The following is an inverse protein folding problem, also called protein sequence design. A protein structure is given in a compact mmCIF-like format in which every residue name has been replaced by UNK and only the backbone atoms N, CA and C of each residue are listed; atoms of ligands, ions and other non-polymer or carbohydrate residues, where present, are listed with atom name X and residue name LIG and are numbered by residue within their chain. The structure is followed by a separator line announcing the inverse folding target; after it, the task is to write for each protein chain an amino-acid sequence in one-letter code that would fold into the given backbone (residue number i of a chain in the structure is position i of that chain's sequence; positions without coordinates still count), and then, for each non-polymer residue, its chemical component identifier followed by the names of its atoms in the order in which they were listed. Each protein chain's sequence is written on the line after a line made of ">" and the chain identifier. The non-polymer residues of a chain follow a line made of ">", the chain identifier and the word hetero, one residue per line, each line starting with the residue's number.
data_IF_392206798202
#
_entry.id   IF_392206798202
#
_cell.length_a   1.000
_cell.length_b   1.000
_cell.length_c   1.000
_cell.angle_alpha   90.00
_cell.angle_beta   90.00
_cell.angle_gamma   90.00
#
_symmetry.space_group_name_H-M   'P 1'
#
loop_
_entity.id
_entity.type
_entity.pdbx_description
1 polymer ?
#
# COMPACT_ATOMS: atom_id res chain seq x y z
N UNK A 1 32.77 24.40 47.89
CA UNK A 1 31.45 23.74 47.84
C UNK A 1 30.62 24.68 46.54
N UNK A 2 30.83 23.60 44.97
CA UNK A 2 29.98 24.18 43.79
C UNK A 2 30.68 23.56 42.74
N UNK A 3 30.84 21.73 42.20
CA UNK A 3 30.73 21.39 41.30
C UNK A 3 29.95 19.82 40.83
N UNK A 4 29.82 19.28 41.91
CA UNK A 4 29.28 18.03 41.90
C UNK A 4 27.83 18.08 41.50
N UNK A 5 27.40 18.94 41.13
CA UNK A 5 25.64 18.90 40.66
C UNK A 5 25.09 18.70 39.02
N UNK A 6 26.55 18.90 38.49
CA UNK A 6 26.46 18.62 37.14
C UNK A 6 26.86 17.53 36.48
N UNK A 7 27.55 16.69 36.99
CA UNK A 7 28.45 15.64 36.55
C UNK A 7 27.68 14.63 36.07
N UNK A 8 27.24 14.39 35.12
CA UNK A 8 26.41 13.67 34.50
C UNK A 8 27.61 12.36 34.12
N UNK A 9 27.30 11.02 35.10
CA UNK A 9 28.14 10.14 34.75
C UNK A 9 28.00 8.91 33.30
N UNK A 10 29.34 8.43 33.11
CA UNK A 10 29.07 7.73 31.72
C UNK A 10 28.07 6.59 32.18
N UNK A 11 27.88 6.07 32.91
CA UNK A 11 26.85 5.21 33.37
C UNK A 11 25.31 5.60 33.26
N UNK A 12 25.11 6.85 33.41
CA UNK A 12 23.64 7.69 33.84
C UNK A 12 23.27 7.35 31.82
N UNK A 13 24.53 8.38 31.11
CA UNK A 13 24.13 8.47 30.07
C UNK A 13 24.11 7.15 29.40
N UNK A 14 24.30 6.25 29.48
CA UNK A 14 24.24 5.05 28.90
C UNK A 14 23.04 4.77 29.41
N UNK A 15 22.60 4.24 30.17
CA UNK A 15 21.56 4.56 30.57
C UNK A 15 20.31 5.02 30.32
N UNK A 16 19.99 6.69 30.28
CA UNK A 16 19.58 7.01 29.03
C UNK A 16 19.45 6.99 27.68
N UNK A 17 20.70 6.85 27.64
CA UNK A 17 20.31 6.46 25.65
C UNK A 17 19.94 5.04 25.32
N UNK A 18 19.98 4.12 26.25
CA UNK A 18 19.59 2.82 25.87
C UNK A 18 17.56 3.13 26.02
N UNK A 19 16.93 3.94 27.09
CA UNK A 19 15.70 3.93 26.91
C UNK A 19 15.35 5.14 26.27
N UNK A 20 16.54 5.80 25.88
CA UNK A 20 15.76 6.91 24.40
C UNK A 20 15.79 6.07 23.06
N UNK A 21 16.81 5.18 23.18
CA UNK A 21 16.75 4.26 21.68
C UNK A 21 15.09 2.76 22.24
N UNK A 22 15.19 2.68 23.21
CA UNK A 22 14.06 2.24 23.06
C UNK A 22 12.57 2.22 22.88
N UNK A 23 12.64 3.52 23.13
CA UNK A 23 11.21 4.38 23.41
C UNK A 23 11.24 5.06 21.42
N UNK A 24 12.46 4.96 21.48
CA UNK A 24 11.99 5.16 19.45
C UNK A 24 11.77 3.79 18.56
N UNK A 25 12.46 2.80 19.16
CA UNK A 25 11.87 1.51 18.32
C UNK A 25 10.42 0.87 18.57
N UNK A 26 10.12 1.57 19.74
CA UNK A 26 8.49 0.85 19.99
C UNK A 26 7.56 2.12 19.18
N UNK A 27 8.17 3.59 18.74
CA UNK A 27 7.26 3.95 17.91
C UNK A 27 7.32 3.36 16.58
N UNK A 28 8.80 3.02 16.18
CA UNK A 28 8.62 2.99 14.90
C UNK A 28 8.19 1.56 14.23
N UNK A 29 7.96 0.60 15.18
CA UNK A 29 7.18 -0.93 15.20
C UNK A 29 5.64 -0.44 15.29
N UNK A 30 4.94 0.67 15.04
CA UNK A 30 3.68 0.75 14.75
C UNK A 30 2.72 -0.32 13.87
N UNK A 31 1.45 -0.71 13.90
CA UNK A 31 1.08 -1.18 13.01
C UNK A 31 0.90 -0.94 11.41
N UNK A 32 1.05 0.84 11.79
CA UNK A 32 1.08 1.52 10.73
C UNK A 32 2.73 1.11 9.75
N UNK A 33 3.59 0.21 10.09
CA UNK A 33 4.83 0.09 9.68
C UNK A 33 4.28 -1.58 8.96
N UNK A 34 3.31 -2.47 9.67
CA UNK A 34 3.08 -3.29 8.44
C UNK A 34 2.62 -3.20 7.04
N UNK A 35 1.91 -2.33 7.44
CA UNK A 35 1.06 -1.63 5.88
C UNK A 35 2.45 -1.31 5.04
N UNK A 36 3.47 -0.90 4.95
CA UNK A 36 4.41 -0.72 4.22
C UNK A 36 5.67 -1.84 3.89
N UNK A 37 5.43 -2.80 4.49
CA UNK A 37 6.13 -3.91 4.55
C UNK A 37 5.66 -4.56 2.68
N UNK A 38 6.52 -4.16 1.80
CA UNK A 38 6.45 -4.66 0.06
C UNK A 38 5.84 -6.11 0.09
N UNK A 39 4.83 -6.56 0.16
CA UNK A 39 4.30 -8.44 -0.04
C UNK A 39 3.57 -8.36 0.97
N UNK A 40 2.95 -7.82 1.78
CA UNK A 40 2.55 -8.03 3.31
C UNK A 40 1.30 -7.59 2.57
N UNK A 41 0.94 -7.24 1.80
CA UNK A 41 -1.16 -7.10 1.39
C UNK A 41 -1.25 -7.96 0.18
N UNK A 42 -1.71 -9.39 0.27
CA UNK A 42 -2.16 -10.26 -0.06
C UNK A 42 -2.26 -10.59 -1.42
N UNK A 43 -2.88 -9.49 -2.27
CA UNK A 43 -2.84 -9.24 -3.56
C UNK A 43 -2.39 -7.96 -4.97
N UNK A 44 -1.92 -8.33 -5.70
CA UNK A 44 -1.45 -7.66 -6.50
C UNK A 44 -2.75 -6.67 -7.20
N UNK A 45 -2.60 -5.39 -6.73
CA UNK A 45 -3.60 -4.28 -7.13
C UNK A 45 -3.37 -3.83 -8.78
N UNK A 46 -4.19 -4.22 -9.46
CA UNK A 46 -4.05 -4.05 -11.14
C UNK A 46 -5.30 -3.08 -11.63
N UNK A 47 -4.42 -2.01 -12.04
CA UNK A 47 -5.51 -1.39 -12.96
C UNK A 47 -5.42 -1.62 -14.67
N UNK A 48 -6.63 -1.56 -15.03
CA UNK A 48 -6.60 -1.70 -17.04
C UNK A 48 -6.67 -0.31 -17.04
N UNK A 49 -6.19 0.07 -18.06
CA UNK A 49 -6.59 0.91 -19.51
C UNK A 49 -6.78 0.87 -20.62
N UNK A 50 -8.09 0.87 -21.58
CA UNK A 50 -8.40 0.22 -22.84
C UNK A 50 -8.44 -1.05 -22.63
N UNK A 51 -9.83 -0.93 -21.90
CA UNK A 51 -10.82 -1.83 -21.58
C UNK A 51 -11.86 -3.07 -22.58
N UNK A 52 -11.30 -2.39 -23.42
CA UNK A 52 -11.86 -3.18 -24.59
C UNK A 52 -11.74 -4.62 -25.06
N UNK A 53 -11.92 -5.60 -26.24
CA UNK A 53 -12.02 -7.09 -25.96
C UNK A 53 -10.87 -7.20 -25.69
N UNK A 54 -9.49 -7.11 -26.47
CA UNK A 54 -8.30 -7.47 -26.39
C UNK A 54 -7.59 -7.42 -24.64
N UNK A 55 -8.39 -6.13 -23.95
CA UNK A 55 -8.07 -5.77 -22.75
C UNK A 55 -8.21 -6.26 -21.69
N UNK A 56 -9.88 -6.82 -22.10
CA UNK A 56 -10.99 -7.64 -21.31
C UNK A 56 -10.22 -9.00 -20.71
N UNK A 57 -9.80 -9.75 -21.66
CA UNK A 57 -9.43 -11.09 -21.72
C UNK A 57 -8.06 -10.92 -21.16
N UNK A 58 -7.19 -10.25 -20.85
CA UNK A 58 -5.83 -10.14 -20.38
C UNK A 58 -6.27 -9.30 -18.73
N UNK A 59 -6.85 -8.78 -18.46
CA UNK A 59 -7.60 -8.40 -17.14
C UNK A 59 -8.41 -9.26 -16.37
N UNK A 60 -9.17 -10.39 -16.75
CA UNK A 60 -9.47 -11.70 -16.41
C UNK A 60 -8.63 -12.88 -15.91
N UNK A 61 -7.98 -12.77 -17.34
CA UNK A 61 -6.79 -13.91 -17.44
C UNK A 61 -5.13 -13.33 -15.60
N UNK A 62 -5.86 -12.01 -15.63
CA UNK A 62 -4.37 -11.69 -14.72
C UNK A 62 -5.56 -11.96 -13.05
N UNK A 63 -6.94 -11.54 -13.12
CA UNK A 63 -7.52 -11.71 -12.35
C UNK A 63 -7.65 -12.88 -12.02
N UNK A 64 -8.17 -14.41 -12.55
CA UNK A 64 -7.69 -15.74 -12.39
C UNK A 64 -6.51 -15.93 -11.64
N UNK A 65 -5.22 -15.18 -12.27
CA UNK A 65 -4.00 -15.51 -11.59
C UNK A 65 -3.46 -15.24 -10.29
N UNK A 66 -4.64 -13.94 -9.29
CA UNK A 66 -4.34 -13.59 -7.98
C UNK A 66 -4.55 -12.38 -8.28
N UNK A 67 -4.04 -11.20 -9.58
CA UNK A 67 -4.34 -10.02 -9.41
C UNK A 67 -5.98 -9.43 -8.94
N UNK A 68 -5.79 -8.50 -8.14
CA UNK A 68 -6.59 -7.85 -8.00
C UNK A 68 -7.21 -6.86 -9.01
N UNK A 69 -8.39 -6.72 -9.22
CA UNK A 69 -8.59 -5.43 -10.57
C UNK A 69 -9.41 -4.84 -9.61
N UNK A 70 -8.48 -3.71 -9.53
CA UNK A 70 -9.12 -2.23 -8.60
C UNK A 70 -9.92 -0.86 -9.25
N UNK A 71 -9.17 -0.76 -10.66
CA UNK A 71 -9.54 0.59 -11.94
C UNK A 71 -9.79 0.18 -13.04
N UNK A 72 -10.95 0.40 -13.63
CA UNK A 72 -10.73 0.18 -15.27
C UNK A 72 -11.25 1.57 -15.83
N UNK A 73 -9.80 2.04 -17.23
CA UNK A 73 -10.46 3.32 -18.11
C UNK A 73 -10.78 2.98 -19.08
N UNK A 74 -11.53 3.53 -20.25
CA UNK A 74 -11.67 3.31 -21.33
C UNK A 74 -12.26 4.86 -21.89
N UNK A 75 -12.16 4.87 -23.09
CA UNK A 75 -12.86 6.18 -24.20
C UNK A 75 -14.15 5.88 -24.18
N UNK A 76 -14.85 4.21 -24.43
CA UNK A 76 -16.12 3.95 -24.69
C UNK A 76 -16.31 3.32 -23.36
N UNK A 77 -17.57 3.58 -23.11
CA UNK A 77 -18.44 3.49 -22.01
C UNK A 77 -18.86 1.79 -22.03
N UNK A 78 -19.35 1.54 -23.15
CA UNK A 78 -19.96 0.27 -23.69
C UNK A 78 -18.92 -1.00 -23.30
N UNK A 79 -17.80 -0.63 -23.94
CA UNK A 79 -16.62 -1.47 -23.56
C UNK A 79 -16.32 -1.48 -22.02
N UNK A 80 -16.05 -0.39 -21.74
CA UNK A 80 -16.11 -0.34 -19.86
C UNK A 80 -17.05 -1.31 -19.66
N UNK A 81 -18.36 -1.03 -19.25
CA UNK A 81 -19.29 -2.18 -18.86
C UNK A 81 -19.30 -3.66 -19.32
N UNK A 82 -18.74 -3.93 -20.63
CA UNK A 82 -18.91 -5.31 -21.31
C UNK A 82 -17.53 -6.05 -20.19
N UNK A 83 -16.30 -5.45 -19.91
CA UNK A 83 -15.04 -5.26 -19.19
C UNK A 83 -15.40 -5.68 -18.14
N UNK A 84 -16.31 -5.26 -17.13
CA UNK A 84 -16.65 -4.83 -15.73
C UNK A 84 -17.66 -6.46 -15.46
N UNK A 85 -18.79 -6.17 -16.49
CA UNK A 85 -19.19 -7.56 -16.14
C UNK A 85 -18.32 -8.53 -16.45
N UNK A 86 -17.16 -8.79 -17.56
CA UNK A 86 -16.51 -10.25 -17.06
C UNK A 86 -15.61 -10.37 -16.45
N UNK A 87 -15.46 -9.40 -15.60
CA UNK A 87 -14.25 -9.74 -14.71
C UNK A 87 -14.76 -10.33 -13.43
N UNK A 88 -16.70 -10.75 -13.41
CA UNK A 88 -17.15 -11.24 -12.45
C UNK A 88 -17.17 -10.27 -10.49
N UNK A 89 -16.46 -9.39 -10.52
CA UNK A 89 -15.85 -8.72 -9.11
C UNK A 89 -16.45 -7.32 -9.17
N UNK A 90 -17.15 -6.87 -8.40
CA UNK A 90 -17.26 -5.33 -8.53
C UNK A 90 -15.58 -4.77 -8.63
N UNK A 91 -15.24 -3.62 -9.32
CA UNK A 91 -13.98 -2.84 -9.43
C UNK A 91 -14.33 -1.85 -8.79
N UNK A 92 -13.53 -0.70 -8.10
CA UNK A 92 -13.76 0.04 -7.26
C UNK A 92 -13.82 1.51 -7.80
N UNK A 93 -13.14 1.32 -9.20
CA UNK A 93 -13.17 3.12 -9.65
C UNK A 93 -13.55 2.56 -11.51
N UNK A 94 -14.28 3.09 -11.61
CA UNK A 94 -14.34 3.78 -13.29
C UNK A 94 -13.94 4.48 -14.12
N UNK A 95 -13.55 4.62 -14.94
CA UNK A 95 -13.12 6.28 -15.82
C UNK A 95 -13.60 5.67 -17.17
N UNK A 96 -14.77 7.17 -17.11
CA UNK A 96 -14.63 7.49 -19.30
C UNK A 96 -13.98 8.44 -19.27
N UNK A 97 -12.68 8.04 -20.27
CA UNK A 97 -12.18 9.27 -20.55
C UNK A 97 -12.54 10.24 -21.78
N UNK A 98 -13.82 11.37 -21.59
CA UNK A 98 -13.97 12.59 -22.28
C UNK A 98 -13.36 13.30 -22.37
N UNK A 99 -12.67 13.77 -23.82
CA UNK A 99 -12.67 15.01 -23.94
C UNK A 99 -13.21 16.83 -23.20
#
# INVERSE_FOLDING_TARGET
>A
MRDEKYAINRRQFINSSVTAAAALAATTVSAQSYNRILGANDRIRLGGIGSGDRGSTRLVAAQKLGAQIVALADVNKGMLERAQKALGAPVEKTYVATY
#
